data_IF_217177536556
#
_entry.id   IF_217177536556
#
_cell.length_a   1.000
_cell.length_b   1.000
_cell.length_c   1.000
_cell.angle_alpha   90.00
_cell.angle_beta   90.00
_cell.angle_gamma   90.00
#
_symmetry.space_group_name_H-M   'P 1'
#
loop_
_entity.id
_entity.type
_entity.pdbx_description
1 polymer ?
#
# COMPACT_ATOMS: atom_id res chain seq x y z
N UNK A 1 20.02 3.09 24.99
CA UNK A 1 21.65 1.82 25.08
C UNK A 1 20.94 0.56 24.96
N UNK A 2 20.79 -0.28 23.76
CA UNK A 2 20.58 -1.53 23.50
C UNK A 2 21.41 -2.70 24.17
N UNK A 3 20.36 -3.38 24.99
CA UNK A 3 20.71 -4.94 25.41
C UNK A 3 21.38 -5.75 24.21
N UNK A 4 22.50 -5.84 23.76
CA UNK A 4 22.76 -6.71 23.34
C UNK A 4 22.83 -8.11 23.87
N UNK A 5 22.09 -8.85 23.75
CA UNK A 5 21.79 -10.51 23.66
C UNK A 5 22.81 -11.12 23.44
N UNK A 6 23.64 -12.00 23.97
CA UNK A 6 24.64 -12.87 23.29
C UNK A 6 24.20 -13.92 22.93
N UNK A 7 24.14 -14.42 21.48
CA UNK A 7 23.65 -15.65 20.96
C UNK A 7 24.60 -16.82 21.75
N UNK A 8 23.99 -17.74 22.54
CA UNK A 8 24.57 -18.85 23.33
C UNK A 8 24.68 -19.99 22.07
N UNK A 9 25.56 -20.42 21.70
CA UNK A 9 25.27 -21.59 20.58
C UNK A 9 24.25 -22.70 20.14
N UNK A 10 23.63 -22.94 19.30
CA UNK A 10 22.52 -24.22 19.30
C UNK A 10 23.24 -25.31 20.23
N UNK A 11 22.25 -25.91 20.70
CA UNK A 11 22.68 -27.36 21.32
C UNK A 11 22.31 -28.41 20.21
N UNK A 12 23.16 -29.46 19.79
CA UNK A 12 22.95 -30.29 19.06
C UNK A 12 22.33 -30.70 18.51
N UNK A 13 21.40 -31.11 16.87
CA UNK A 13 20.56 -31.22 16.35
C UNK A 13 19.84 -32.63 17.08
N UNK A 14 18.57 -32.95 17.44
CA UNK A 14 17.81 -34.42 17.41
C UNK A 14 17.80 -34.67 16.38
N UNK A 15 19.00 -35.61 16.42
CA UNK A 15 18.93 -36.40 14.85
C UNK A 15 17.72 -37.79 14.64
N UNK A 16 16.98 -37.52 13.35
CA UNK A 16 16.40 -39.12 13.29
C UNK A 16 14.69 -38.75 13.09
N UNK A 17 14.20 -37.72 12.84
CA UNK A 17 13.15 -37.73 12.23
C UNK A 17 13.05 -38.15 10.36
N UNK A 18 12.33 -38.49 9.71
CA UNK A 18 12.04 -38.49 8.64
C UNK A 18 11.10 -36.85 8.46
N UNK A 19 11.84 -36.18 7.45
CA UNK A 19 11.60 -35.29 6.90
C UNK A 19 9.66 -35.08 6.77
N UNK A 20 8.83 -34.79 7.40
CA UNK A 20 7.30 -35.16 7.58
C UNK A 20 6.94 -34.21 6.09
N UNK A 21 5.61 -34.46 5.62
CA UNK A 21 5.20 -33.70 4.33
C UNK A 21 3.58 -32.95 4.87
N UNK A 22 3.67 -31.61 5.29
CA UNK A 22 2.84 -30.87 5.65
C UNK A 22 1.90 -30.48 4.78
N UNK A 23 0.78 -30.33 5.07
CA UNK A 23 -0.58 -29.54 4.69
C UNK A 23 -0.66 -27.95 5.01
N UNK A 24 -1.24 -26.91 4.35
CA UNK A 24 -1.72 -25.69 5.20
C UNK A 24 -2.72 -26.13 6.45
N UNK A 25 -3.84 -26.72 6.25
CA UNK A 25 -4.15 -26.62 7.36
C UNK A 25 -3.59 -27.31 8.97
N UNK A 26 -2.42 -28.32 8.17
CA UNK A 26 -1.69 -28.83 9.32
C UNK A 26 -0.76 -27.34 10.08
N UNK A 27 -0.36 -26.82 9.20
CA UNK A 27 0.67 -25.91 9.66
C UNK A 27 -0.06 -24.63 10.33
N UNK A 28 -1.44 -24.71 9.74
CA UNK A 28 -2.30 -23.18 10.20
C UNK A 28 -3.16 -23.61 11.82
N UNK A 29 -3.27 -25.08 11.88
CA UNK A 29 -3.23 -25.78 13.18
C UNK A 29 -1.95 -25.45 14.51
N UNK A 30 -0.95 -24.94 14.04
CA UNK A 30 0.05 -24.79 15.21
C UNK A 30 0.60 -23.14 15.20
N UNK A 31 -0.53 -22.30 15.02
CA UNK A 31 -0.74 -21.24 15.60
C UNK A 31 -0.60 -20.40 16.96
N UNK A 32 -0.77 -21.87 17.88
CA UNK A 32 -0.87 -21.28 19.35
C UNK A 32 0.53 -20.65 20.35
N UNK A 33 0.57 -19.90 21.23
CA UNK A 33 1.50 -19.32 21.98
C UNK A 33 2.30 -20.48 22.55
N UNK A 34 2.16 -21.84 22.60
CA UNK A 34 2.55 -22.89 23.20
C UNK A 34 2.98 -23.40 22.10
N UNK A 35 2.60 -23.34 20.70
CA UNK A 35 2.48 -24.17 19.68
C UNK A 35 2.53 -23.48 18.31
N UNK A 36 4.13 -23.20 17.89
CA UNK A 36 4.01 -22.52 16.67
C UNK A 36 5.23 -22.83 15.84
N UNK A 37 4.38 -22.95 14.40
CA UNK A 37 4.94 -23.42 13.12
C UNK A 37 5.18 -22.53 12.19
N UNK A 38 5.60 -22.21 11.25
CA UNK A 38 6.21 -21.12 9.99
C UNK A 38 6.75 -22.35 9.03
N UNK A 39 5.79 -21.56 7.63
CA UNK A 39 6.90 -22.42 6.60
C UNK A 39 7.94 -20.73 5.82
N UNK A 40 9.17 -21.13 5.84
CA UNK A 40 10.15 -20.64 4.67
C UNK A 40 10.51 -21.11 3.68
N UNK A 41 10.66 -20.33 2.24
CA UNK A 41 10.36 -21.39 1.30
C UNK A 41 10.01 -22.50 0.96
N UNK A 42 9.07 -22.91 1.21
CA UNK A 42 8.00 -24.47 1.21
C UNK A 42 8.42 -24.89 2.44
N UNK A 43 9.56 -25.05 3.31
CA UNK A 43 10.12 -25.82 4.22
C UNK A 43 9.20 -25.68 5.68
N UNK A 44 9.01 -26.59 6.45
CA UNK A 44 8.36 -26.34 7.83
C UNK A 44 9.23 -26.06 8.87
N UNK A 45 8.99 -25.42 9.57
CA UNK A 45 9.55 -24.97 10.93
C UNK A 45 9.00 -24.99 12.24
N UNK A 46 9.71 -25.85 13.27
CA UNK A 46 8.91 -25.56 14.81
C UNK A 46 9.42 -24.77 15.33
N UNK A 47 9.13 -23.48 16.19
CA UNK A 47 9.70 -22.32 16.12
C UNK A 47 9.31 -22.18 17.65
N UNK A 48 8.43 -23.21 18.36
CA UNK A 48 7.56 -23.20 19.53
C UNK A 48 9.03 -22.78 20.79
N UNK A 49 9.96 -23.25 20.32
CA UNK A 49 10.89 -23.01 21.66
C UNK A 49 11.92 -22.13 21.16
N UNK A 50 12.24 -21.62 20.12
CA UNK A 50 12.99 -20.50 19.35
C UNK A 50 12.12 -18.89 19.80
N UNK A 51 11.05 -19.33 19.53
CA UNK A 51 10.23 -17.46 19.80
C UNK A 51 10.84 -16.82 20.89
N UNK A 52 11.51 -17.32 22.28
CA UNK A 52 11.76 -16.74 22.94
C UNK A 52 12.88 -16.67 23.11
N UNK A 53 14.12 -16.89 22.23
CA UNK A 53 15.41 -17.00 21.64
C UNK A 53 15.49 -15.94 20.30
N UNK A 54 14.71 -15.10 20.05
CA UNK A 54 14.38 -14.92 18.62
C UNK A 54 14.88 -13.07 18.78
N UNK A 55 16.08 -12.68 18.27
CA UNK A 55 16.72 -11.29 18.26
C UNK A 55 15.84 -10.17 18.38
N UNK A 56 14.85 -10.51 17.06
CA UNK A 56 13.77 -9.43 16.83
C UNK A 56 12.40 -9.61 17.57
N UNK A 57 12.50 -10.04 18.65
CA UNK A 57 11.50 -10.47 19.78
C UNK A 57 10.54 -11.23 19.35
N UNK A 58 10.05 -12.04 20.56
CA UNK A 58 9.00 -12.90 20.57
C UNK A 58 7.94 -11.98 19.33
N UNK A 59 7.30 -11.33 19.66
CA UNK A 59 5.99 -10.67 18.76
C UNK A 59 6.14 -10.96 17.41
N UNK A 60 7.43 -10.37 16.80
CA UNK A 60 7.78 -10.39 15.41
C UNK A 60 7.44 -11.39 14.84
N UNK A 61 7.77 -12.88 15.12
CA UNK A 61 8.36 -13.78 14.74
C UNK A 61 6.92 -15.05 15.04
N UNK A 62 6.37 -14.32 16.05
CA UNK A 62 4.84 -15.25 16.44
C UNK A 62 3.91 -14.71 15.67
N UNK A 63 4.04 -13.18 14.75
CA UNK A 63 2.73 -13.39 14.13
C UNK A 63 2.55 -13.88 12.69
N UNK A 64 4.00 -14.72 12.44
CA UNK A 64 4.02 -15.50 11.50
C UNK A 64 3.63 -17.57 11.53
N UNK A 65 3.23 -17.77 12.75
CA UNK A 65 2.57 -18.58 13.40
C UNK A 65 1.40 -18.97 12.69
N UNK A 66 1.69 -20.32 11.94
CA UNK A 66 0.62 -20.96 10.85
C UNK A 66 0.56 -20.43 9.28
N UNK A 67 1.50 -19.46 8.98
CA UNK A 67 1.66 -18.82 8.10
C UNK A 67 3.16 -18.83 6.85
N UNK A 68 3.02 -18.64 5.60
CA UNK A 68 4.60 -18.18 5.41
C UNK A 68 5.03 -17.45 5.50
N UNK A 69 6.26 -17.18 6.26
CA UNK A 69 7.18 -16.16 6.58
C UNK A 69 8.41 -15.84 5.82
N UNK A 70 8.29 -16.58 4.77
CA UNK A 70 9.34 -16.73 3.16
C UNK A 70 9.48 -15.22 3.58
N UNK A 71 9.00 -14.61 3.23
CA UNK A 71 8.97 -13.02 2.67
C UNK A 71 9.38 -11.91 3.49
N UNK A 72 8.86 -12.05 4.85
CA UNK A 72 9.63 -11.68 5.50
C UNK A 72 10.65 -11.60 6.70
N UNK A 73 11.04 -13.13 6.77
CA UNK A 73 12.09 -13.74 6.72
C UNK A 73 13.74 -12.80 6.03
N UNK A 74 13.05 -13.04 4.51
CA UNK A 74 13.95 -12.67 3.99
C UNK A 74 14.58 -10.79 3.93
N UNK A 75 13.34 -10.05 4.09
CA UNK A 75 13.03 -9.04 4.03
C UNK A 75 13.88 -8.96 5.34
N UNK A 76 13.67 -9.21 6.70
CA UNK A 76 14.44 -9.09 7.81
C UNK A 76 16.28 -9.18 8.62
N UNK A 77 16.23 -10.15 7.48
CA UNK A 77 17.58 -10.71 7.65
C UNK A 77 18.66 -10.73 6.58
N UNK A 78 19.61 -9.74 6.87
CA UNK A 78 19.92 -9.33 5.76
C UNK A 78 21.42 -10.35 5.45
N UNK A 79 21.79 -11.14 6.34
CA UNK A 79 22.43 -12.43 6.32
C UNK A 79 21.70 -13.66 6.08
N UNK A 80 21.39 -14.22 5.09
CA UNK A 80 20.85 -15.51 4.96
C UNK A 80 21.67 -16.74 5.60
N UNK A 81 22.84 -16.70 5.00
CA UNK A 81 23.70 -17.76 5.51
C UNK A 81 24.30 -18.07 7.26
N UNK A 82 24.12 -16.47 7.33
CA UNK A 82 24.37 -16.68 9.06
C UNK A 82 22.66 -17.55 9.76
N UNK A 83 21.84 -16.65 9.26
CA UNK A 83 20.36 -16.87 9.79
C UNK A 83 20.42 -18.24 9.64
N UNK A 84 21.03 -19.24 8.85
CA UNK A 84 20.63 -20.66 7.98
C UNK A 84 20.74 -21.82 9.13
N UNK A 85 22.13 -21.46 10.05
CA UNK A 85 22.75 -21.84 11.02
C UNK A 85 21.20 -22.62 12.02
N UNK A 86 20.81 -21.74 12.47
CA UNK A 86 19.71 -21.14 13.58
C UNK A 86 18.29 -22.16 12.87
N UNK A 87 18.04 -21.82 11.09
CA UNK A 87 16.68 -22.82 11.16
C UNK A 87 16.77 -23.93 10.88
N UNK A 88 18.36 -24.79 10.85
CA UNK A 88 18.61 -26.57 10.30
C UNK A 88 17.78 -26.89 11.38
N UNK A 89 17.56 -26.71 12.78
CA UNK A 89 17.83 -27.57 13.82
C UNK A 89 16.32 -27.36 14.16
N UNK A 90 15.56 -26.65 13.47
CA UNK A 90 13.92 -26.09 13.28
C UNK A 90 13.15 -27.11 12.45
N UNK A 91 13.68 -26.73 11.47
CA UNK A 91 13.11 -27.82 10.35
C UNK A 91 12.40 -29.18 10.73
N UNK A 92 10.97 -29.45 10.18
CA UNK A 92 10.44 -30.54 10.92
C UNK A 92 10.06 -31.29 9.33
N UNK A 93 9.97 -30.92 8.21
CA UNK A 93 9.61 -30.82 7.33
C UNK A 93 9.59 -29.85 5.62
N UNK A 94 8.60 -30.53 4.76
CA UNK A 94 8.25 -29.42 3.62
C UNK A 94 7.21 -29.41 3.17
N UNK A 95 6.59 -28.58 3.26
CA UNK A 95 5.08 -27.93 2.70
C UNK A 95 4.67 -28.94 0.99
N UNK A 96 3.85 -29.93 1.40
CA UNK A 96 3.27 -31.11 0.10
C UNK A 96 3.14 -30.42 -1.24
N UNK A 97 3.73 -30.76 -2.16
CA UNK A 97 3.54 -30.26 -3.52
C UNK A 97 2.77 -29.96 -4.26
N UNK A 98 1.68 -30.43 -4.01
CA UNK A 98 0.27 -30.21 -4.18
C UNK A 98 -0.54 -29.06 -3.84
N UNK A 99 0.13 -28.34 -2.69
CA UNK A 99 -0.27 -27.02 -1.62
C UNK A 99 0.00 -25.73 -2.47
N UNK A 100 -0.73 -25.03 -2.93
CA UNK A 100 -0.59 -23.88 -3.98
C UNK A 100 0.29 -22.91 -3.26
N UNK A 101 1.46 -22.71 -3.95
CA UNK A 101 2.11 -20.85 -3.89
C UNK A 101 0.93 -20.14 -3.91
N UNK A 102 1.24 -19.40 -3.14
CA UNK A 102 0.65 -17.70 -2.96
C UNK A 102 0.69 -17.36 -4.04
N UNK A 103 -0.01 -17.34 -5.16
CA UNK A 103 0.35 -16.38 -6.63
C UNK A 103 -0.09 -15.45 -6.44
N UNK A 104 0.87 -14.24 -6.79
CA UNK A 104 0.75 -12.49 -7.05
C UNK A 104 0.09 -12.44 -8.13
N UNK A 105 -1.37 -11.98 -7.88
CA UNK A 105 -2.29 -11.45 -8.88
C UNK A 105 -1.48 -9.80 -9.10
N UNK A 106 -0.84 -10.04 -10.79
CA UNK A 106 0.13 -8.81 -11.55
C UNK A 106 -1.08 -7.92 -11.91
N UNK A 107 -1.44 -6.92 -10.83
CA UNK A 107 -2.44 -5.84 -11.97
C UNK A 107 -1.40 -4.84 -12.20
N UNK A 108 -0.77 -4.40 -13.61
CA UNK A 108 -0.37 -3.58 -14.03
C UNK A 108 -0.60 -2.07 -13.72
N UNK A 109 -1.83 -1.75 -13.49
CA UNK A 109 -2.39 -0.65 -13.09
C UNK A 109 -1.60 0.32 -11.78
N UNK A 110 -2.10 -0.60 -10.38
CA UNK A 110 -1.54 -0.43 -9.40
C UNK A 110 -0.54 -0.49 -9.08
N UNK A 111 0.72 -1.39 -9.89
CA UNK A 111 2.04 -2.38 -9.65
C UNK A 111 2.72 -0.95 -9.07
N UNK A 112 3.11 0.31 -9.69
CA UNK A 112 3.60 1.30 -9.43
C UNK A 112 3.91 1.23 -8.18
N UNK A 113 2.83 1.60 -7.18
CA UNK A 113 2.35 1.86 -5.67
C UNK A 113 2.66 0.69 -4.85
N UNK A 114 3.10 -0.17 -5.20
CA UNK A 114 3.07 -1.61 -4.70
C UNK A 114 4.90 -1.38 -4.87
N UNK A 115 5.37 -1.07 -5.77
CA UNK A 115 6.63 -0.81 -6.12
C UNK A 115 7.41 0.70 -4.95
N UNK A 116 6.42 1.48 -4.90
CA UNK A 116 6.80 2.84 -4.07
C UNK A 116 6.57 2.63 -2.54
N UNK A 117 6.04 1.33 -2.00
CA UNK A 117 5.31 0.52 -0.99
C UNK A 117 6.64 -0.28 -0.56
N UNK A 118 7.79 -0.79 -1.63
CA UNK A 118 8.69 -1.63 -1.43
C UNK A 118 8.26 -3.13 -1.18
N UNK A 119 6.43 -2.84 -1.31
CA UNK A 119 6.28 -4.76 -1.09
C UNK A 119 6.02 -5.76 -1.90
N UNK A 120 7.06 -5.77 -3.17
CA UNK A 120 7.03 -6.67 -4.49
C UNK A 120 8.42 -7.15 -4.00
N UNK A 121 9.67 -6.29 -3.81
CA UNK A 121 10.88 -7.35 -3.65
C UNK A 121 11.51 -7.52 -2.54
N UNK A 122 12.28 -8.25 -1.88
CA UNK A 122 12.83 -8.59 -1.19
C UNK A 122 13.84 -6.91 -0.67
N UNK A 123 14.27 -6.82 -1.84
CA UNK A 123 15.70 -5.94 -2.51
C UNK A 123 14.96 -4.78 -2.95
N UNK A 124 15.37 -3.59 -2.04
CA UNK A 124 15.14 -2.13 -2.29
C UNK A 124 14.88 -1.81 -3.44
N UNK A 125 16.47 -2.33 -3.84
CA UNK A 125 16.83 -0.98 -5.02
C UNK A 125 16.03 -1.81 -6.30
N UNK A 126 15.62 -3.27 -6.38
CA UNK A 126 14.48 -3.67 -7.43
C UNK A 126 13.15 -2.91 -7.47
N UNK A 127 12.65 -3.02 -6.14
CA UNK A 127 11.37 -1.89 -6.15
C UNK A 127 11.45 -0.53 -6.73
N UNK A 128 12.45 0.26 -6.49
CA UNK A 128 12.90 1.71 -6.84
C UNK A 128 13.08 1.36 -8.12
N UNK A 129 14.33 0.68 -8.82
CA UNK A 129 14.11 0.87 -10.08
C UNK A 129 12.89 0.88 -11.16
N UNK A 130 11.93 -0.88 -10.40
CA UNK A 130 10.78 -0.85 -11.00
C UNK A 130 9.73 0.20 -11.20
N UNK A 131 9.79 0.80 -9.86
CA UNK A 131 8.98 2.03 -9.63
C UNK A 131 9.14 2.82 -10.74
N UNK A 132 10.79 3.38 -10.84
CA UNK A 132 10.62 4.78 -11.68
C UNK A 132 10.39 3.88 -13.16
N UNK A 133 10.94 2.39 -13.54
CA UNK A 133 10.57 2.02 -14.89
C UNK A 133 8.92 2.30 -15.13
N UNK A 134 7.88 1.72 -13.89
CA UNK A 134 6.45 1.51 -14.33
C UNK A 134 6.17 3.47 -14.06
N UNK A 135 6.53 4.10 -13.11
CA UNK A 135 5.43 5.63 -13.19
C UNK A 135 6.54 6.57 -14.04
N UNK A 136 7.40 6.16 -14.17
CA UNK A 136 8.39 6.94 -15.82
C UNK A 136 8.07 6.96 -16.57
N UNK A 137 8.62 5.73 -16.98
CA UNK A 137 8.40 5.21 -18.52
C UNK A 137 7.44 4.52 -18.94
N UNK A 138 6.50 3.60 -18.45
CA UNK A 138 4.99 3.55 -18.79
C UNK A 138 3.90 4.09 -18.34
N UNK A 139 4.31 5.55 -17.40
CA UNK A 139 3.22 6.20 -16.98
C UNK A 139 3.20 7.98 -17.24
N UNK A 140 4.73 8.02 -17.16
CA UNK A 140 5.06 9.49 -17.57
C UNK A 140 5.08 10.56 -16.22
N UNK A 141 5.49 9.82 -15.33
CA UNK A 141 5.13 10.59 -13.78
C UNK A 141 6.51 10.48 -13.43
N UNK A 142 6.64 10.81 -11.83
CA UNK A 142 7.95 11.12 -10.70
C UNK A 142 7.83 10.15 -9.74
N UNK A 143 8.43 9.18 -9.77
CA UNK A 143 8.63 8.07 -8.87
C UNK A 143 9.28 9.00 -7.25
N UNK A 144 9.77 10.49 -7.55
CA UNK A 144 10.20 11.04 -6.38
C UNK A 144 9.25 11.91 -5.87
N UNK A 145 8.46 12.69 -6.68
CA UNK A 145 7.31 12.85 -6.49
C UNK A 145 6.19 12.69 -5.57
N UNK A 146 5.50 10.93 -6.50
CA UNK A 146 5.09 10.39 -5.70
C UNK A 146 5.17 9.89 -4.43
N UNK A 147 6.79 9.25 -4.15
CA UNK A 147 6.90 9.14 -2.46
C UNK A 147 6.61 9.98 -1.78
N UNK A 148 7.32 11.24 -2.00
CA UNK A 148 7.25 12.48 -1.36
C UNK A 148 5.73 12.98 -0.54
N UNK A 149 5.06 12.50 -2.03
CA UNK A 149 3.47 12.96 -1.83
C UNK A 149 2.82 12.06 -0.67
N UNK A 150 2.73 10.89 -0.96
CA UNK A 150 1.92 9.39 -0.65
C UNK A 150 2.71 9.20 0.74
N UNK A 151 3.75 9.12 1.23
CA UNK A 151 4.81 9.01 2.20
C UNK A 151 4.02 10.08 3.55
N UNK A 152 4.12 11.55 2.57
CA UNK A 152 3.24 12.65 3.91
C UNK A 152 1.59 12.25 4.43
N UNK A 153 1.08 11.41 3.05
CA UNK A 153 -0.39 10.90 3.16
C UNK A 153 -0.61 10.11 4.33
N UNK A 154 0.61 8.93 4.22
CA UNK A 154 0.30 7.70 4.58
C UNK A 154 0.80 8.45 6.59
N UNK A 155 1.60 9.33 6.93
CA UNK A 155 2.30 10.19 7.70
C UNK A 155 0.65 10.36 8.85
N UNK A 156 0.04 11.75 7.85
CA UNK A 156 -0.89 11.76 8.65
C UNK A 156 -2.11 12.23 7.51
N UNK A 157 -2.88 11.08 7.57
CA UNK A 157 -3.79 11.31 6.57
C UNK A 157 -5.27 11.95 6.97
N UNK A 158 -6.02 12.44 5.85
CA UNK A 158 -6.99 13.91 6.32
C UNK A 158 -6.56 14.41 7.49
N UNK A 159 -5.57 15.07 7.64
CA UNK A 159 -5.18 15.96 8.02
C UNK A 159 -4.67 17.59 7.40
N UNK A 160 -5.78 18.16 7.73
CA UNK A 160 -5.33 19.91 6.98
C UNK A 160 -4.17 19.85 7.60
N UNK A 161 -3.30 20.81 6.17
CA UNK A 161 -1.63 21.33 6.43
C UNK A 161 -0.92 20.11 6.39
N UNK A 162 -1.30 19.11 6.34
CA UNK A 162 -0.21 17.65 6.63
C UNK A 162 -0.66 16.75 5.16
N UNK A 163 -1.85 16.30 5.29
CA UNK A 163 -2.17 15.76 3.90
C UNK A 163 -2.29 16.12 2.80
N UNK A 164 -0.93 16.03 1.58
CA UNK A 164 -1.08 16.68 0.30
C UNK A 164 -2.93 16.58 -0.47
N UNK A 165 -3.47 15.02 0.15
CA UNK A 165 -4.58 14.71 -0.59
C UNK A 165 -5.53 15.12 -0.23
N UNK A 166 -5.97 16.27 0.83
CA UNK A 166 -6.62 16.75 1.28
C UNK A 166 -6.52 18.40 0.93
N UNK A 167 -5.32 18.92 1.02
CA UNK A 167 -4.71 19.87 0.37
C UNK A 167 -4.74 20.40 -0.90
N UNK A 168 -5.26 19.72 -2.03
CA UNK A 168 -5.30 19.99 -3.29
C UNK A 168 -5.79 21.32 -3.14
N UNK A 169 -5.50 22.15 -4.14
CA UNK A 169 -6.05 23.07 -4.87
C UNK A 169 -7.41 23.98 -4.37
N UNK A 170 -7.58 25.30 -4.02
CA UNK A 170 -8.90 25.46 -2.85
C UNK A 170 -9.88 25.69 -3.90
N UNK A 171 -10.13 24.33 -4.57
CA UNK A 171 -11.22 24.33 -5.38
C UNK A 171 -12.39 23.67 -5.27
N UNK A 172 -12.04 22.43 -4.10
CA UNK A 172 -13.55 21.92 -3.61
C UNK A 172 -13.33 22.12 -1.97
N UNK A 173 -14.16 22.42 -0.86
CA UNK A 173 -13.86 22.57 0.72
C UNK A 173 -14.50 21.25 0.84
N UNK A 174 -13.39 20.19 1.87
CA UNK A 174 -14.02 18.91 1.92
C UNK A 174 -14.09 18.60 4.03
N UNK A 175 -14.80 17.49 4.22
CA UNK A 175 -14.95 17.43 5.78
C UNK A 175 -15.73 18.98 6.28
N UNK A 176 -16.33 18.72 7.37
CA UNK A 176 -16.86 19.42 8.70
C UNK A 176 -16.19 20.80 8.67
N UNK A 177 -14.98 21.00 9.08
CA UNK A 177 -14.06 22.24 9.63
C UNK A 177 -13.57 23.18 8.53
N UNK A 178 -13.57 22.83 7.26
CA UNK A 178 -13.30 23.56 6.16
C UNK A 178 -14.27 24.53 5.74
N UNK A 179 -15.37 24.07 5.63
CA UNK A 179 -16.25 24.83 5.06
C UNK A 179 -17.07 26.30 5.82
N UNK A 180 -16.92 25.54 7.56
CA UNK A 180 -17.14 26.70 8.40
C UNK A 180 -15.95 28.02 8.47
N UNK A 181 -14.76 27.11 8.10
CA UNK A 181 -13.90 28.58 8.18
C UNK A 181 -13.52 29.30 7.02
N UNK A 182 -14.10 28.74 5.98
CA UNK A 182 -14.23 29.75 4.59
C UNK A 182 -15.14 30.07 4.73
N UNK A 183 -16.43 30.07 5.61
CA UNK A 183 -17.65 31.03 5.66
C UNK A 183 -17.12 31.98 6.68
N UNK A 184 -16.78 31.71 7.68
CA UNK A 184 -15.95 32.51 8.85
C UNK A 184 -15.58 33.87 8.17
N UNK A 185 -13.89 33.04 7.69
CA UNK A 185 -12.88 33.91 6.84
C UNK A 185 -13.37 34.77 5.61
N UNK A 186 -14.70 34.37 4.86
CA UNK A 186 -15.70 35.14 3.48
C UNK A 186 -14.44 34.42 2.30
N UNK A 187 -14.08 33.17 2.36
CA UNK A 187 -13.09 32.85 1.56
C UNK A 187 -14.05 32.55 0.10
N UNK A 188 -13.77 32.93 -1.24
CA UNK A 188 -15.05 33.13 -2.16
C UNK A 188 -14.50 32.69 -3.35
N UNK A 189 -13.52 31.78 -3.22
CA UNK A 189 -12.44 31.40 -4.94
C UNK A 189 -13.19 30.77 -5.78
N UNK A 190 -14.14 29.82 -5.26
CA UNK A 190 -15.15 29.02 -5.82
C UNK A 190 -16.30 29.12 -5.41
N UNK A 191 -17.42 28.71 -6.47
CA UNK A 191 -18.89 28.21 -5.98
C UNK A 191 -19.03 27.29 -4.99
N UNK A 192 -18.70 26.67 -3.70
CA UNK A 192 -18.43 25.98 -2.83
C UNK A 192 -19.88 25.27 -2.99
N UNK A 193 -20.88 25.82 -2.66
CA UNK A 193 -22.18 24.97 -2.59
C UNK A 193 -22.76 24.61 -3.67
N UNK A 194 -22.02 24.58 -4.54
CA UNK A 194 -22.37 24.23 -6.50
C UNK A 194 -20.85 23.07 -6.40
N UNK A 195 -20.09 22.76 -5.40
CA UNK A 195 -19.35 21.69 -5.89
C UNK A 195 -19.60 20.41 -6.20
N UNK A 196 -20.49 19.51 -5.87
CA UNK A 196 -21.10 18.65 -6.24
C UNK A 196 -21.40 18.31 -7.66
N UNK A 197 -21.93 19.88 -7.94
CA UNK A 197 -21.99 20.02 -9.93
C UNK A 197 -20.87 19.34 -10.51
N UNK A 198 -20.00 20.80 -10.36
CA UNK A 198 -18.53 20.69 -10.84
C UNK A 198 -17.68 20.31 -10.63
N UNK A 199 -18.02 18.98 -9.40
CA UNK A 199 -16.86 17.92 -9.49
C UNK A 199 -15.95 17.35 -10.57
N UNK A 200 -17.64 16.67 -11.49
CA UNK A 200 -17.14 15.59 -12.75
C UNK A 200 -16.03 16.42 -14.03
N UNK A 201 -16.65 17.72 -13.79
CA UNK A 201 -15.58 18.45 -14.57
C UNK A 201 -14.22 18.53 -14.45
N UNK A 202 -13.81 19.23 -13.36
CA UNK A 202 -12.89 20.20 -12.48
C UNK A 202 -12.19 18.94 -11.85
N UNK A 203 -12.92 18.03 -10.99
CA UNK A 203 -11.93 17.16 -10.11
C UNK A 203 -11.51 16.01 -11.19
N UNK A 204 -11.85 14.71 -11.47
CA UNK A 204 -11.51 13.79 -12.08
C UNK A 204 -10.86 14.01 -13.49
N UNK A 205 -11.56 14.92 -14.12
CA UNK A 205 -10.65 15.23 -15.56
C UNK A 205 -9.33 16.37 -15.67
N UNK A 206 -9.10 17.01 -14.46
CA UNK A 206 -8.08 17.82 -14.84
C UNK A 206 -7.19 17.22 -13.28
N UNK A 207 -7.70 16.30 -12.41
CA UNK A 207 -5.95 16.28 -11.86
C UNK A 207 -5.20 15.86 -12.45
N UNK A 208 -4.79 14.40 -12.52
CA UNK A 208 -3.75 13.98 -13.49
C UNK A 208 -3.68 14.71 -14.50
N UNK A 209 -4.70 15.02 -15.68
CA UNK A 209 -4.01 15.73 -16.68
C UNK A 209 -3.15 17.18 -16.67
N UNK A 210 -3.60 17.85 -15.49
CA UNK A 210 -3.03 19.33 -15.60
C UNK A 210 -2.44 19.56 -13.98
N UNK A 211 -2.81 19.53 -13.12
CA UNK A 211 -2.61 19.15 -11.55
C UNK A 211 -1.72 18.65 -11.21
N UNK A 212 -1.64 17.28 -11.53
CA UNK A 212 -0.01 16.21 -10.79
C UNK A 212 0.73 16.55 -12.35
N UNK A 213 0.97 16.67 -13.42
CA UNK A 213 1.67 17.01 -14.65
C UNK A 213 2.01 18.69 -14.18
N UNK A 214 1.87 19.34 -14.27
CA UNK A 214 2.62 20.68 -13.43
C UNK A 214 3.41 20.37 -12.06
N UNK A 215 2.64 19.79 -11.13
CA UNK A 215 3.73 19.31 -9.95
C UNK A 215 4.72 18.24 -10.23
N UNK A 216 4.21 17.40 -10.56
CA UNK A 216 5.55 16.29 -11.61
C UNK A 216 6.41 17.19 -12.10
N UNK A 217 6.31 18.02 -12.69
CA UNK A 217 7.54 18.68 -14.15
C UNK A 217 8.70 19.95 -12.98
N UNK A 218 7.20 20.55 -12.41
CA UNK A 218 7.99 21.33 -11.54
C UNK A 218 8.46 21.09 -10.22
N UNK A 219 8.14 19.80 -9.66
CA UNK A 219 9.33 18.62 -8.79
C UNK A 219 10.19 18.26 -9.41
N UNK A 220 10.23 17.64 -10.90
CA UNK A 220 12.00 17.01 -11.49
C UNK A 220 12.60 18.31 -11.24
N UNK A 221 12.22 19.37 -12.24
CA UNK A 221 13.13 20.76 -12.51
C UNK A 221 13.56 21.50 -11.46
N UNK A 222 12.72 21.57 -10.17
CA UNK A 222 13.10 22.33 -8.89
C UNK A 222 14.31 21.65 -7.97
N UNK A 223 14.04 19.73 -7.92
CA UNK A 223 14.99 19.17 -7.02
C UNK A 223 15.94 19.01 -7.74
N UNK A 224 15.82 19.08 -9.15
CA UNK A 224 16.78 18.67 -9.43
C UNK A 224 17.05 17.14 -9.95
N UNK A 225 15.59 16.25 -10.01
CA UNK A 225 15.14 14.93 -10.05
C UNK A 225 15.70 14.53 -11.94
N UNK A 226 16.84 14.79 -12.05
CA UNK A 226 17.08 14.48 -13.83
C UNK A 226 17.21 12.67 -14.13
N UNK A 227 17.39 11.80 -13.07
CA UNK A 227 16.44 10.76 -13.65
C UNK A 227 15.32 10.42 -14.00
N UNK A 228 14.28 10.96 -13.03
CA UNK A 228 13.13 10.89 -12.93
C UNK A 228 12.32 11.50 -14.35
N UNK A 229 13.35 12.49 -14.78
CA UNK A 229 12.77 13.42 -15.67
C UNK A 229 13.17 12.95 -16.93
N UNK A 230 14.49 11.86 -17.24
CA UNK A 230 14.83 11.09 -18.18
C UNK A 230 13.80 10.61 -18.52
N UNK A 231 13.27 9.30 -17.92
CA UNK A 231 12.27 8.50 -17.16
C UNK A 231 10.80 8.72 -17.98
N UNK A 232 10.69 9.79 -17.57
CA UNK A 232 8.98 10.55 -18.12
C UNK A 232 9.15 10.92 -19.34
N UNK A 233 10.14 11.63 -19.78
CA UNK A 233 10.39 12.39 -21.02
C UNK A 233 10.68 10.72 -22.55
N UNK A 234 11.17 9.63 -21.28
CA UNK A 234 10.94 8.44 -22.70
C UNK A 234 9.56 7.84 -22.82
N UNK A 235 8.44 8.13 -21.64
CA UNK A 235 7.35 8.09 -22.06
C UNK A 235 6.77 8.65 -23.14
N UNK A 236 6.71 10.36 -23.03
CA UNK A 236 6.45 11.03 -24.03
C UNK A 236 7.05 10.86 -25.69
N UNK A 237 8.04 10.63 -25.42
CA UNK A 237 9.31 10.15 -26.94
C UNK A 237 8.39 8.75 -27.41
N UNK A 238 8.62 7.79 -26.77
CA UNK A 238 7.71 6.31 -27.02
C UNK A 238 6.48 6.87 -27.81
N UNK A 239 5.46 7.29 -26.86
CA UNK A 239 3.96 7.70 -27.08
C UNK A 239 3.91 8.42 -27.98
N UNK A 240 4.70 9.62 -28.35
CA UNK A 240 5.07 10.37 -30.18
C UNK A 240 4.94 9.43 -31.04
N UNK A 241 6.67 8.72 -31.19
CA UNK A 241 6.56 7.88 -32.28
C UNK A 241 5.95 6.93 -32.46
N UNK A 242 5.05 6.37 -31.29
CA UNK A 242 4.02 5.44 -31.94
C UNK A 242 2.50 6.32 -32.58
N UNK A 243 2.25 7.50 -32.21
CA UNK A 243 0.91 7.80 -32.08
C UNK A 243 0.82 9.01 -33.93
N UNK A 244 1.70 9.68 -33.42
CA UNK A 244 2.11 10.56 -34.73
C UNK A 244 2.09 9.63 -35.73
N UNK A 245 2.45 9.04 -36.39
CA UNK A 245 2.25 7.96 -37.32
C UNK A 245 1.31 7.41 -38.00
N UNK A 246 -0.16 7.01 -36.85
CA UNK A 246 -1.19 6.67 -36.85
C UNK A 246 -2.32 7.96 -37.41
N UNK A 247 -2.28 8.86 -36.07
CA UNK A 247 -3.24 9.83 -35.77
C UNK A 247 -2.53 11.87 -36.11
N UNK A 248 -1.88 11.61 -36.81
CA UNK A 248 -0.85 12.77 -36.56
C UNK A 248 -0.29 13.52 -35.66
N UNK A 249 0.50 14.55 -35.53
CA UNK A 249 0.49 15.40 -34.23
C UNK A 249 -0.81 15.62 -33.38
N UNK A 250 -1.83 16.40 -34.33
CA UNK A 250 -2.91 16.70 -33.44
C UNK A 250 -3.85 16.02 -32.74
N UNK A 251 -4.01 14.61 -33.36
CA UNK A 251 -4.78 13.62 -32.58
C UNK A 251 -3.98 12.92 -32.19
N UNK A 252 -2.65 12.92 -31.96
CA UNK A 252 -1.99 12.52 -31.02
C UNK A 252 -1.96 13.30 -29.62
N UNK A 253 -2.27 14.16 -29.66
CA UNK A 253 -2.68 15.15 -28.44
C UNK A 253 -3.70 14.75 -28.11
N UNK A 254 -4.83 14.95 -28.74
CA UNK A 254 -6.62 14.54 -28.63
C UNK A 254 -6.77 13.44 -28.03
N UNK A 255 -5.55 12.70 -27.99
CA UNK A 255 -5.88 10.61 -27.83
C UNK A 255 -5.00 10.82 -26.59
N UNK A 256 -3.96 11.27 -26.21
CA UNK A 256 -3.10 11.33 -24.89
C UNK A 256 -4.20 12.23 -23.63
N UNK A 257 -4.55 13.31 -24.01
CA UNK A 257 -5.72 13.93 -23.16
C UNK A 257 -6.56 13.33 -22.57
N UNK A 258 -7.38 12.77 -23.62
CA UNK A 258 -8.36 11.41 -23.64
C UNK A 258 -7.83 10.43 -22.73
N UNK A 259 -7.02 9.92 -23.13
CA UNK A 259 -6.43 8.71 -21.86
C UNK A 259 -6.21 9.49 -20.52
N UNK A 260 -5.45 10.38 -20.41
CA UNK A 260 -5.27 11.15 -19.16
C UNK A 260 -6.39 11.38 -18.03
N UNK A 261 -7.53 11.24 -19.20
CA UNK A 261 -8.97 12.14 -18.21
C UNK A 261 -9.38 10.81 -18.12
N UNK A 262 -9.58 9.41 -18.68
CA UNK A 262 -9.77 8.40 -18.09
C UNK A 262 -8.96 7.48 -16.71
N UNK A 263 -7.93 8.14 -16.96
CA UNK A 263 -6.76 7.63 -16.47
C UNK A 263 -7.25 8.11 -14.66
N UNK A 264 -7.52 9.74 -14.77
CA UNK A 264 -8.27 9.95 -13.48
C UNK A 264 -8.94 9.96 -12.76
N UNK A 265 -9.97 9.64 -13.90
CA UNK A 265 -11.59 9.29 -13.20
C UNK A 265 -11.30 7.72 -12.75
N UNK A 266 -10.92 6.47 -13.05
CA UNK A 266 -10.34 5.23 -12.18
C UNK A 266 -9.28 5.75 -11.38
N UNK A 267 -8.45 6.73 -11.19
CA UNK A 267 -7.73 6.89 -10.08
C UNK A 267 -8.40 7.87 -9.09
N UNK A 268 -8.85 8.87 -9.01
CA UNK A 268 -9.35 9.67 -8.19
C UNK A 268 -11.14 8.46 -8.00
N UNK A 269 -11.73 8.03 -8.05
CA UNK A 269 -12.47 7.25 -7.80
C UNK A 269 -11.83 6.06 -6.84
N UNK A 270 -11.26 5.23 -6.97
CA UNK A 270 -10.83 4.51 -6.03
C UNK A 270 -9.51 4.78 -4.71
N UNK A 271 -8.85 6.31 -5.21
CA UNK A 271 -8.01 6.51 -3.99
C UNK A 271 -9.06 7.46 -3.17
N UNK A 272 -10.18 8.13 -3.68
CA UNK A 272 -11.07 9.52 -2.65
C UNK A 272 -12.25 8.35 -2.07
N UNK A 273 -12.78 7.22 -2.67
CA UNK A 273 -13.79 6.26 -1.99
C UNK A 273 -13.41 5.92 -0.64
N UNK A 274 -12.65 6.02 -0.12
CA UNK A 274 -11.86 5.27 1.18
C UNK A 274 -11.54 6.57 1.98
N UNK A 275 -11.48 7.41 1.61
CA UNK A 275 -10.83 9.05 2.35
C UNK A 275 -11.36 10.08 2.60
N UNK A 276 -12.56 10.41 1.56
CA UNK A 276 -13.09 11.33 1.94
C UNK A 276 -14.41 11.68 2.23
N UNK A 277 -14.65 10.49 2.40
CA UNK A 277 -16.49 10.15 3.24
C UNK A 277 -16.02 9.68 5.18
N UNK A 278 -14.59 10.34 5.29
CA UNK A 278 -14.04 9.94 6.30
C UNK A 278 -13.62 11.51 7.16
N UNK A 279 -13.23 11.46 8.68
CA UNK A 279 -12.86 12.59 9.04
C UNK A 279 -11.72 13.22 8.58
N UNK A 280 -12.20 14.18 8.35
CA UNK A 280 -10.98 15.20 8.14
C UNK A 280 -11.22 16.65 8.46
N UNK A 281 -10.07 17.04 9.11
CA UNK A 281 -9.65 17.45 10.43
C UNK A 281 -8.71 18.98 10.53
N UNK A 282 -8.39 19.23 11.70
CA UNK A 282 -7.25 19.69 12.34
C UNK A 282 -6.49 18.66 12.54
N UNK A 283 -4.76 18.94 12.78
CA UNK A 283 -4.08 18.06 14.16
C UNK A 283 -4.81 17.80 15.24
N UNK A 284 -5.37 16.81 15.90
CA UNK A 284 -5.81 16.41 17.53
C UNK A 284 -4.47 15.82 17.58
N UNK A 285 -4.59 15.85 18.94
CA UNK A 285 -3.36 15.36 19.95
C UNK A 285 -4.07 13.64 20.33
N UNK A 286 -4.05 12.93 19.13
CA UNK A 286 -4.22 11.13 18.89
C UNK A 286 -3.18 9.91 18.89
N UNK A 287 -3.33 9.16 19.36
CA UNK A 287 -2.50 8.12 18.88
C UNK A 287 -2.71 7.59 17.06
N UNK A 288 -1.40 7.13 16.77
CA UNK A 288 -1.10 7.28 15.33
C UNK A 288 -2.23 6.30 14.69
N UNK A 289 -2.72 4.99 15.81
CA UNK A 289 -3.61 3.59 15.34
C UNK A 289 -4.99 4.43 15.21
N UNK A 290 -5.64 5.13 15.88
CA UNK A 290 -6.83 5.64 15.96
C UNK A 290 -7.08 7.13 14.71
N UNK A 291 -5.83 7.76 14.79
CA UNK A 291 -5.98 8.68 13.25
C UNK A 291 -6.34 7.66 12.25
N UNK A 292 -4.86 7.05 12.05
CA UNK A 292 -5.78 6.12 10.42
C UNK A 292 -6.66 5.50 10.61
N UNK A 293 -7.26 4.86 11.10
CA UNK A 293 -8.58 3.93 11.33
C UNK A 293 -9.80 5.34 10.88
N UNK A 294 -9.59 6.44 11.50
CA UNK A 294 -10.59 7.41 11.10
C UNK A 294 -10.31 7.94 9.90
N UNK A 295 -9.48 8.02 9.69
CA UNK A 295 -9.25 8.46 8.24
C UNK A 295 -9.51 7.64 7.20
N UNK A 296 -9.56 6.41 7.40
CA UNK A 296 -10.17 5.43 6.03
C UNK A 296 -11.41 4.13 6.65
N UNK A 297 -11.58 4.08 5.08
CA UNK A 297 -12.46 2.90 5.39
C UNK A 297 -12.40 1.82 4.19
N UNK A 298 -12.69 0.46 4.44
CA UNK A 298 -13.03 -0.36 3.58
C UNK A 298 -13.70 -0.64 2.27
N UNK A 299 -13.80 -1.37 1.42
CA UNK A 299 -14.94 -1.41 0.84
C UNK A 299 -14.72 -3.11 0.44
N UNK A 300 -15.89 -3.17 0.65
CA UNK A 300 -16.48 -4.68 1.35
C UNK A 300 -15.79 -5.45 0.05
N UNK A 301 -15.19 -6.36 0.04
CA UNK A 301 -14.22 -7.39 -0.53
C UNK A 301 -15.31 -8.32 -1.32
N UNK A 302 -14.70 -8.31 -2.64
CA UNK A 302 -15.22 -9.03 -4.01
C UNK A 302 -14.15 -9.55 -5.28
N UNK A 303 -14.45 -10.33 -6.06
CA UNK A 303 -13.18 -10.24 -7.32
C UNK A 303 -13.81 -9.12 -7.94
N UNK A 304 -14.57 -8.29 -8.41
CA UNK A 304 -14.49 -7.27 -8.85
C UNK A 304 -13.80 -6.01 -8.08
N UNK A 305 -14.30 -5.65 -6.58
CA UNK A 305 -13.45 -4.93 -5.91
C UNK A 305 -11.87 -5.17 -6.08
N UNK A 306 -11.72 -6.28 -5.42
CA UNK A 306 -10.04 -6.55 -5.81
C UNK A 306 -9.47 -6.25 -6.70
N UNK A 307 -9.59 -6.56 -7.91
CA UNK A 307 -9.46 -6.62 -9.48
C UNK A 307 -9.24 -4.63 -9.86
N UNK A 308 -10.85 -3.72 -9.49
CA UNK A 308 -10.98 -2.96 -9.78
C UNK A 308 -10.02 -1.61 -9.38
N UNK A 309 -9.83 -1.97 -8.07
CA UNK A 309 -9.30 -1.37 -6.78
C UNK A 309 -7.52 -1.62 -6.41
N UNK A 310 -7.16 -2.76 -7.04
CA UNK A 310 -6.26 -3.16 -6.66
C UNK A 310 -5.79 -3.58 -5.39
N UNK A 311 -6.76 -4.05 -4.59
CA UNK A 311 -7.01 -4.22 -3.34
C UNK A 311 -6.49 -3.21 -2.58
N UNK A 312 -6.69 -1.85 -3.03
CA UNK A 312 -7.08 -0.82 -2.01
C UNK A 312 -8.73 -0.62 -1.84
N UNK A 313 -9.40 -1.62 -1.78
CA UNK A 313 -10.19 -1.58 -0.92
C UNK A 313 -10.22 -2.34 0.24
N UNK A 314 -8.87 -3.03 1.12
CA UNK A 314 -8.92 -2.94 2.02
C UNK A 314 -7.88 -1.59 2.43
N UNK A 315 -8.17 -0.54 2.84
CA UNK A 315 -7.50 0.89 2.89
C UNK A 315 -6.86 0.92 4.13
N UNK A 316 -7.43 0.31 5.46
CA UNK A 316 -7.54 0.23 6.57
C UNK A 316 -5.87 -0.32 6.72
N UNK A 317 -6.20 -1.69 6.20
CA UNK A 317 -4.92 -2.66 6.11
C UNK A 317 -3.75 -1.81 5.53
N UNK A 318 -4.21 -1.71 4.46
CA UNK A 318 -3.16 -0.93 3.87
C UNK A 318 -2.44 0.23 4.26
N UNK A 319 -3.11 1.36 5.03
CA UNK A 319 -2.37 2.70 5.84
C UNK A 319 -1.78 1.83 6.77
N UNK A 320 -2.27 0.67 7.57
CA UNK A 320 -1.57 -0.29 9.23
C UNK A 320 -0.24 -0.76 8.65
N UNK A 321 -0.17 -1.65 7.51
CA UNK A 321 0.79 -2.16 7.04
C UNK A 321 1.08 -1.99 5.58
N UNK A 322 1.83 -0.45 5.23
CA UNK A 322 1.76 -0.26 4.06
C UNK A 322 3.23 -0.81 2.69
N UNK A 323 3.78 -1.58 3.89
CA UNK A 323 5.03 -2.76 2.75
C UNK A 323 4.64 -4.08 3.26
N UNK A 324 3.27 -4.30 3.66
CA UNK A 324 2.93 -5.67 3.33
C UNK A 324 2.37 -6.15 2.00
N UNK A 325 2.19 -6.90 1.05
CA UNK A 325 1.97 -7.29 -0.14
C UNK A 325 0.40 -7.44 -0.29
N UNK A 326 -0.32 -6.93 -1.10
CA UNK A 326 -1.79 -6.45 -1.12
C UNK A 326 -2.36 -7.58 -0.90
N UNK A 327 -1.89 -8.97 -1.56
CA UNK A 327 -2.67 -10.15 -1.42
C UNK A 327 -2.59 -10.38 -0.07
N UNK A 328 -2.01 -10.46 0.92
CA UNK A 328 -2.05 -10.58 2.43
C UNK A 328 -3.34 -9.52 3.43
N UNK A 329 -3.91 -8.39 2.53
CA UNK A 329 -4.72 -7.37 3.68
C UNK A 329 -6.15 -8.29 3.92
N UNK A 330 -6.90 -9.71 3.32
CA UNK A 330 -7.62 -10.33 3.63
C UNK A 330 -7.52 -11.31 4.06
N UNK A 331 -6.66 -11.45 4.69
CA UNK A 331 -5.97 -12.33 5.94
C UNK A 331 -5.36 -11.85 7.22
N UNK A 332 -5.36 -10.08 6.84
CA UNK A 332 -5.09 -9.35 8.28
C UNK A 332 -6.48 -8.50 8.65
N UNK A 333 -7.15 -8.45 8.08
CA UNK A 333 -8.44 -7.83 7.98
C UNK A 333 -9.24 -8.15 9.33
N UNK A 334 -9.47 -9.41 9.19
CA UNK A 334 -10.04 -9.96 10.54
C UNK A 334 -9.73 -9.89 12.02
N UNK A 335 -8.06 -10.02 11.71
CA UNK A 335 -7.08 -9.49 13.47
C UNK A 335 -7.40 -7.70 13.67
N UNK A 336 -7.11 -7.15 12.61
CA UNK A 336 -7.29 -6.07 12.56
C UNK A 336 -8.77 -5.58 13.38
N UNK A 337 -9.65 -5.70 12.68
CA UNK A 337 -11.30 -5.50 12.95
C UNK A 337 -11.34 -6.10 14.44
N UNK A 338 -10.92 -7.69 14.86
CA UNK A 338 -11.09 -7.89 16.67
C UNK A 338 -10.34 -7.04 17.24
N UNK A 339 -9.07 -6.58 16.87
CA UNK A 339 -8.32 -5.62 17.56
C UNK A 339 -9.28 -4.15 18.08
N UNK A 340 -9.75 -3.53 16.64
CA UNK A 340 -10.44 -2.63 17.14
C UNK A 340 -11.94 -2.54 17.87
N UNK A 341 -12.82 -3.86 17.40
CA UNK A 341 -13.47 -3.90 18.30
C UNK A 341 -13.15 -4.51 20.43
N UNK A 342 -12.25 -5.06 20.53
CA UNK A 342 -11.59 -5.06 21.50
C UNK A 342 -11.37 -3.66 22.29
N UNK A 343 -11.01 -2.74 21.79
CA UNK A 343 -10.61 -1.30 21.96
C UNK A 343 -11.57 -0.44 21.55
N UNK A 344 -12.74 -0.56 21.33
CA UNK A 344 -14.24 0.33 20.87
C UNK A 344 -13.64 1.19 19.58
N UNK A 345 -13.07 0.83 18.88
CA UNK A 345 -12.31 1.86 17.83
C UNK A 345 -13.02 1.04 16.63
N UNK A 346 -13.70 2.39 15.84
CA UNK A 346 -14.82 1.83 14.50
C UNK A 346 -14.05 1.42 13.12
N UNK A 347 -14.28 0.09 12.95
CA UNK A 347 -13.62 -0.35 11.71
C UNK A 347 -14.78 -0.05 10.65
N UNK A 348 -14.59 0.96 9.80
CA UNK A 348 -15.66 0.94 8.86
C UNK A 348 -15.45 0.01 7.60
N UNK A 349 -17.02 -0.22 7.34
CA UNK A 349 -16.63 -1.25 5.87
C UNK A 349 -17.92 -0.65 4.96
N UNK A 350 -17.83 -0.49 4.11
CA UNK A 350 -18.97 0.17 2.90
C UNK A 350 -18.87 -0.66 1.94
N UNK A 351 -20.10 -0.52 1.06
CA UNK A 351 -20.56 -0.94 -0.29
C UNK A 351 -19.81 -0.09 -1.05
N UNK A 352 -19.05 -0.27 -2.36
CA UNK A 352 -18.83 0.44 -3.64
C UNK A 352 -19.80 1.50 -3.82
N UNK A 353 -20.92 0.97 -3.81
CA UNK A 353 -22.18 2.13 -4.09
C UNK A 353 -22.40 3.13 -2.85
N UNK A 354 -21.67 3.08 -1.97
CA UNK A 354 -21.65 3.72 -0.58
C UNK A 354 -20.82 4.73 -0.75
N UNK A 355 -19.47 4.17 -0.92
CA UNK A 355 -18.24 4.73 -1.10
C UNK A 355 -18.01 5.77 -1.97
N UNK A 356 -18.53 5.30 -3.26
CA UNK A 356 -19.27 6.08 -4.35
C UNK A 356 -20.05 7.58 -3.97
N UNK A 357 -20.83 7.02 -3.02
CA UNK A 357 -22.06 8.19 -2.85
C UNK A 357 -21.26 8.96 -2.05
N UNK A 358 -20.69 8.98 -0.84
CA UNK A 358 -20.49 9.54 0.37
C UNK A 358 -19.30 10.54 -0.44
N UNK A 359 -18.69 10.28 -1.40
CA UNK A 359 -17.73 10.94 -1.66
C UNK A 359 -18.74 12.67 -2.61
N UNK A 360 -20.03 12.44 -2.64
CA UNK A 360 -20.69 13.47 -2.87
C UNK A 360 -21.00 14.60 -1.99
N UNK A 361 -21.38 13.64 -1.03
CA UNK A 361 -22.09 14.26 0.08
C UNK A 361 -21.21 14.81 1.08
#
# INVERSE_FOLDING_TARGET
MGGGGQLTEPEEPISGRAAGVYTWEEVQSHCNRNDQWLVINRKVYNITQWVKRHPGGIRVISHYAGEDATEAFTAFHPDLKFVQKFLKPLQIGELAATEPSHDRNKNAGWLQHDFGHLSVFKKSSWNHLLHKFVIGHLKGASANWWNHRHFQHHAKPNIFSKDPDVNMLHVFVVGATQPVEYGIKKIKYMPYHHQHKYFFLVGPPLLIPVYFNIQIIHTMISRRKWVDLAWSLSYYLRYLCCSIPMFGLFGSVVFISFIRILESHGFVWVTQMNHLPMDIDHEKNQDWLSMQLQATCNIKQSLFNDWFSGHLNFQIEHHLFPTMPRHNYHLVAPLVRALCEKHGIPYQVKTLQQGFADVFR
#
